data_IF_468307709277
#
_entry.id   IF_468307709277
#
_cell.length_a   1.000
_cell.length_b   1.000
_cell.length_c   1.000
_cell.angle_alpha   90.00
_cell.angle_beta   90.00
_cell.angle_gamma   90.00
#
_symmetry.space_group_name_H-M   'P 1'
#
loop_
_entity.id
_entity.type
_entity.pdbx_description
1 polymer ?
#
# COMPACT_ATOMS: atom_id res chain seq x y z
N UNK A 1 -44.09 2.72 -51.61
CA UNK A 1 -43.18 3.79 -50.35
C UNK A 1 -42.51 2.52 -49.72
N UNK A 2 -41.46 2.55 -49.98
CA UNK A 2 -40.27 1.59 -49.68
C UNK A 2 -39.64 2.33 -48.27
N UNK A 3 -39.52 1.05 -47.36
CA UNK A 3 -38.87 1.17 -45.79
C UNK A 3 -37.96 1.97 -45.57
N UNK A 4 -37.73 3.03 -44.57
CA UNK A 4 -36.27 3.61 -43.56
C UNK A 4 -36.30 2.75 -42.72
N UNK A 5 -35.99 1.97 -42.47
CA UNK A 5 -34.83 0.98 -41.35
C UNK A 5 -33.78 1.73 -41.17
N UNK A 6 -33.39 2.26 -39.99
CA UNK A 6 -32.41 3.14 -39.63
C UNK A 6 -31.44 2.25 -39.44
N UNK A 7 -30.38 2.98 -39.88
CA UNK A 7 -28.62 2.67 -39.75
C UNK A 7 -28.25 2.78 -38.81
N UNK A 8 -28.74 1.69 -37.39
CA UNK A 8 -27.86 1.56 -36.40
C UNK A 8 -27.00 0.33 -36.08
N UNK A 9 -27.66 -0.68 -36.39
CA UNK A 9 -26.71 -2.23 -36.43
C UNK A 9 -25.26 -2.26 -36.94
N UNK A 10 -25.36 -1.33 -37.90
CA UNK A 10 -23.94 -1.26 -38.69
C UNK A 10 -22.77 -0.87 -37.59
N UNK A 11 -22.87 0.45 -37.22
CA UNK A 11 -22.50 0.88 -36.03
C UNK A 11 -21.95 0.48 -34.74
N UNK A 12 -23.22 -0.20 -33.93
CA UNK A 12 -22.76 -1.26 -33.32
C UNK A 12 -22.08 -3.03 -33.25
N UNK A 13 -22.42 -2.94 -34.57
CA UNK A 13 -21.10 -4.29 -34.82
C UNK A 13 -19.91 -3.68 -35.26
N UNK A 14 -19.84 -2.58 -35.87
CA UNK A 14 -18.29 -1.91 -35.90
C UNK A 14 -17.52 -1.74 -34.31
N UNK A 15 -18.61 -1.30 -33.43
CA UNK A 15 -18.10 -0.60 -32.20
C UNK A 15 -17.70 -2.32 -31.40
N UNK A 16 -18.18 -3.16 -31.85
CA UNK A 16 -18.60 -4.70 -31.06
C UNK A 16 -16.74 -5.62 -31.71
N UNK A 17 -16.48 -5.79 -32.84
CA UNK A 17 -15.91 -5.47 -33.62
C UNK A 17 -14.25 -4.93 -32.98
N UNK A 18 -14.58 -3.43 -32.95
CA UNK A 18 -13.31 -2.76 -31.97
C UNK A 18 -13.01 -3.74 -31.03
N UNK A 19 -14.09 -3.82 -30.06
CA UNK A 19 -14.31 -4.20 -28.74
C UNK A 19 -13.33 -5.34 -28.70
N UNK A 20 -13.23 -6.14 -29.20
CA UNK A 20 -13.16 -7.79 -29.52
C UNK A 20 -11.20 -7.83 -29.92
N UNK A 21 -10.77 -6.82 -31.14
CA UNK A 21 -9.86 -6.79 -31.48
C UNK A 21 -8.60 -6.01 -30.13
N UNK A 22 -9.61 -5.25 -29.45
CA UNK A 22 -8.53 -5.06 -27.91
C UNK A 22 -8.67 -5.82 -27.09
N UNK A 23 -10.01 -6.49 -27.00
CA UNK A 23 -9.91 -7.72 -26.24
C UNK A 23 -8.73 -9.04 -26.57
N UNK A 24 -8.43 -9.32 -28.04
CA UNK A 24 -7.55 -10.24 -28.65
C UNK A 24 -5.96 -9.60 -28.15
N UNK A 25 -6.35 -8.55 -27.72
CA UNK A 25 -4.32 -7.61 -28.16
C UNK A 25 -4.59 -7.74 -26.06
N UNK A 26 -4.87 -7.44 -25.67
CA UNK A 26 -5.19 -7.29 -24.11
C UNK A 26 -5.19 -9.13 -24.01
N UNK A 27 -5.69 -9.94 -23.99
CA UNK A 27 -4.99 -11.20 -24.09
C UNK A 27 -3.90 -11.67 -24.50
N UNK A 28 -3.71 -10.99 -25.52
CA UNK A 28 -2.12 -11.59 -25.66
C UNK A 28 -1.16 -10.71 -24.96
N UNK A 29 -1.46 -9.71 -24.28
CA UNK A 29 -0.68 -9.21 -23.41
C UNK A 29 -0.49 -10.15 -22.03
N UNK A 30 -1.76 -10.90 -21.26
CA UNK A 30 -2.25 -10.74 -20.67
C UNK A 30 -1.30 -12.73 -20.50
N UNK A 31 -1.19 -13.20 -21.55
CA UNK A 31 -0.65 -14.42 -21.60
C UNK A 31 0.96 -14.34 -21.82
N UNK A 32 1.77 -13.14 -21.91
CA UNK A 32 2.93 -12.85 -21.63
C UNK A 32 3.56 -12.32 -20.52
N UNK A 33 2.48 -12.06 -19.97
CA UNK A 33 2.47 -11.75 -17.73
C UNK A 33 2.29 -13.11 -17.43
N UNK A 34 1.78 -13.81 -17.89
CA UNK A 34 1.46 -15.51 -17.35
C UNK A 34 2.31 -16.24 -17.67
N UNK A 35 3.05 -15.93 -18.04
CA UNK A 35 4.80 -16.94 -19.17
C UNK A 35 5.84 -16.76 -18.39
N UNK A 36 5.60 -14.87 -17.13
CA UNK A 36 6.68 -15.10 -16.58
C UNK A 36 6.79 -15.91 -15.35
N UNK A 37 8.20 -16.69 -15.40
CA UNK A 37 8.00 -17.32 -14.36
C UNK A 37 7.48 -17.14 -13.05
N UNK A 38 6.94 -17.47 -11.82
CA UNK A 38 6.85 -17.48 -10.93
C UNK A 38 7.97 -16.99 -9.98
N UNK A 39 9.27 -17.57 -9.95
CA UNK A 39 10.48 -17.62 -9.87
C UNK A 39 11.71 -16.74 -9.52
N UNK A 40 10.53 -15.42 -9.11
CA UNK A 40 11.78 -14.81 -8.66
C UNK A 40 11.84 -15.66 -7.11
N UNK A 41 13.00 -16.44 -7.78
CA UNK A 41 13.45 -17.61 -6.91
C UNK A 41 13.17 -17.09 -5.13
N UNK A 42 12.69 -17.76 -4.07
CA UNK A 42 12.45 -17.27 -3.24
C UNK A 42 13.88 -17.22 -2.10
N UNK A 43 14.72 -16.75 -2.75
CA UNK A 43 16.13 -16.66 -1.58
C UNK A 43 16.55 -14.80 -2.50
N UNK A 44 17.27 -14.37 -1.45
CA UNK A 44 17.62 -13.10 -1.88
C UNK A 44 19.00 -13.25 -1.87
N UNK A 45 20.07 -12.38 -2.52
CA UNK A 45 20.79 -12.23 -3.20
C UNK A 45 21.94 -12.51 -1.58
N UNK A 46 23.14 -13.08 -1.62
CA UNK A 46 24.06 -12.88 0.07
C UNK A 46 24.16 -11.77 0.37
N UNK A 47 23.93 -11.94 1.75
CA UNK A 47 24.17 -10.60 2.76
C UNK A 47 22.47 -9.77 2.91
N UNK A 48 21.90 -9.90 1.83
CA UNK A 48 20.57 -9.40 2.20
C UNK A 48 19.34 -10.57 3.23
N UNK A 49 18.45 -9.82 3.70
CA UNK A 49 17.34 -10.81 4.54
C UNK A 49 16.39 -10.46 3.54
N UNK A 50 15.43 -11.65 3.70
CA UNK A 50 14.18 -11.65 3.12
C UNK A 50 12.87 -11.23 3.94
N UNK A 51 12.13 -10.16 3.61
CA UNK A 51 11.18 -9.78 4.36
C UNK A 51 9.86 -9.93 3.35
N UNK A 52 9.04 -10.85 3.53
CA UNK A 52 7.50 -10.67 2.58
C UNK A 52 7.85 -10.92 1.20
N UNK A 53 8.16 -10.18 0.14
CA UNK A 53 8.44 -9.72 -1.49
C UNK A 53 9.44 -8.80 -1.19
N UNK A 54 10.15 -8.67 -0.81
CA UNK A 54 11.64 -7.68 -0.24
C UNK A 54 12.24 -8.11 -0.10
N UNK A 55 13.65 -8.00 -0.31
CA UNK A 55 15.24 -8.13 -0.11
C UNK A 55 15.75 -6.94 0.67
N UNK A 56 16.11 -7.34 1.68
CA UNK A 56 16.86 -5.98 2.51
C UNK A 56 18.30 -6.45 3.15
N UNK A 57 19.42 -5.27 2.98
CA UNK A 57 20.44 -5.27 3.49
C UNK A 57 20.40 -4.23 4.31
N UNK A 58 21.31 -4.76 5.97
CA UNK A 58 21.64 -3.50 6.87
C UNK A 58 22.78 -3.24 6.98
N UNK A 59 23.37 -1.69 6.08
CA UNK A 59 24.44 -1.17 6.02
C UNK A 59 24.75 -0.64 7.36
N UNK A 60 25.94 -0.87 7.93
CA UNK A 60 26.59 -0.06 9.28
C UNK A 60 27.28 1.09 9.17
N UNK A 61 27.95 1.61 7.82
CA UNK A 61 29.04 2.74 7.47
C UNK A 61 28.16 3.98 7.52
N UNK A 62 28.71 4.73 7.84
CA UNK A 62 28.77 5.91 7.81
C UNK A 62 28.46 7.18 6.89
N UNK A 63 27.24 7.44 6.39
CA UNK A 63 27.10 8.06 4.92
C UNK A 63 26.51 9.12 5.22
N UNK A 64 26.42 9.99 4.10
CA UNK A 64 25.14 10.91 4.00
C UNK A 64 24.62 10.51 2.97
N UNK A 65 23.24 10.96 3.38
CA UNK A 65 21.80 10.39 2.58
C UNK A 65 22.44 10.19 1.05
N UNK A 66 22.51 10.83 0.29
CA UNK A 66 22.86 10.84 -0.95
C UNK A 66 24.23 9.83 -1.11
N UNK A 67 25.06 9.58 -0.55
CA UNK A 67 25.90 8.37 -0.49
C UNK A 67 25.52 7.25 -0.43
N UNK A 68 24.47 7.04 0.65
CA UNK A 68 24.02 6.32 1.42
C UNK A 68 23.03 5.35 0.23
N UNK A 69 22.43 6.26 -0.68
CA UNK A 69 21.47 5.93 -1.89
C UNK A 69 22.43 5.36 -3.07
N UNK A 70 23.71 6.40 -2.85
CA UNK A 70 24.43 5.83 -4.21
C UNK A 70 24.99 4.08 -3.97
N UNK A 71 25.13 3.94 -2.78
CA UNK A 71 25.71 2.62 -2.47
C UNK A 71 24.42 1.74 -2.44
N UNK A 72 23.43 1.98 -2.49
CA UNK A 72 22.58 1.11 -2.49
C UNK A 72 21.92 1.04 -4.14
N UNK A 73 22.29 1.51 -4.75
CA UNK A 73 21.85 1.76 -5.90
C UNK A 73 23.55 0.67 -7.01
N UNK A 74 24.55 1.15 -6.12
CA UNK A 74 25.69 0.21 -7.18
C UNK A 74 25.55 -1.49 -6.50
N UNK A 75 24.21 -1.82 -5.81
CA UNK A 75 24.36 -3.08 -4.82
C UNK A 75 23.14 -3.27 -5.85
N UNK A 76 22.39 -2.79 -6.59
CA UNK A 76 21.15 -3.17 -7.66
C UNK A 76 19.75 -3.21 -6.64
N UNK A 77 20.00 -2.12 -5.86
CA UNK A 77 19.07 -1.66 -4.32
C UNK A 77 18.46 -0.52 -4.33
N UNK A 78 18.00 -0.29 -3.64
CA UNK A 78 17.47 1.49 -3.45
C UNK A 78 17.52 1.50 -1.83
N UNK A 79 17.93 2.66 -1.26
CA UNK A 79 17.43 2.67 -0.07
C UNK A 79 16.07 2.54 0.37
N UNK A 80 15.92 1.82 1.67
CA UNK A 80 14.26 1.49 1.93
C UNK A 80 12.85 2.42 1.80
N UNK A 81 12.12 1.81 1.20
CA UNK A 81 10.93 2.68 1.30
C UNK A 81 9.85 1.41 2.86
N UNK A 82 9.04 2.33 3.20
CA UNK A 82 8.56 2.02 4.41
C UNK A 82 7.15 1.99 4.05
N UNK A 83 6.42 0.51 3.67
CA UNK A 83 4.64 1.05 3.40
C UNK A 83 4.11 0.16 3.88
N UNK A 84 4.40 -0.60 5.45
CA UNK A 84 3.23 -1.27 6.10
C UNK A 84 4.04 -1.17 7.50
N UNK A 85 3.10 -1.05 8.72
CA UNK A 85 3.96 -0.93 10.16
C UNK A 85 4.40 -2.50 9.95
N UNK A 86 4.17 -3.35 9.64
CA UNK A 86 5.25 -4.55 9.71
C UNK A 86 6.19 -4.38 9.15
N UNK A 87 6.40 -3.93 8.05
CA UNK A 87 7.97 -4.21 7.63
C UNK A 87 8.81 -2.79 8.00
N UNK A 88 8.20 -1.50 8.81
CA UNK A 88 8.47 -0.69 9.91
C UNK A 88 9.28 -1.82 11.21
N UNK A 89 8.16 -2.60 11.60
CA UNK A 89 8.36 -3.48 12.92
C UNK A 89 9.80 -4.39 12.46
N UNK A 90 9.79 -5.12 11.50
CA UNK A 90 10.70 -5.76 10.84
C UNK A 90 11.94 -5.48 11.02
N UNK A 91 12.26 -4.12 10.13
CA UNK A 91 13.29 -2.96 10.13
C UNK A 91 13.87 -2.54 11.62
N UNK A 92 12.90 -2.30 12.05
CA UNK A 92 13.39 -1.51 14.15
C UNK A 92 13.93 -3.11 14.47
N UNK A 93 13.29 -4.01 14.43
CA UNK A 93 13.62 -5.28 15.36
C UNK A 93 15.19 -5.66 14.44
N UNK A 94 15.96 -5.49 13.26
CA UNK A 94 17.06 -5.77 13.01
C UNK A 94 17.95 -4.73 13.29
N UNK A 95 17.71 -3.16 14.11
CA UNK A 95 18.41 -2.08 14.02
C UNK A 95 18.62 -2.07 15.59
N UNK A 96 17.59 -2.32 16.36
CA UNK A 96 17.43 -1.67 18.01
C UNK A 96 18.65 -2.68 18.55
N UNK A 97 18.77 -4.03 18.12
CA UNK A 97 20.17 -4.59 19.08
C UNK A 97 21.41 -3.49 18.94
N UNK A 98 21.56 -2.84 18.09
CA UNK A 98 22.69 -2.15 17.28
C UNK A 98 22.58 -0.84 17.90
N UNK A 99 22.08 -0.12 18.69
CA UNK A 99 22.12 1.28 19.50
C UNK A 99 22.51 1.85 19.97
N UNK A 100 23.10 0.77 20.49
CA UNK A 100 24.53 1.16 21.69
C UNK A 100 25.71 1.31 21.19
N UNK A 101 25.80 0.91 19.47
CA UNK A 101 27.17 1.07 18.95
C UNK A 101 27.30 2.29 17.97
N UNK A 102 26.01 3.37 18.40
CA UNK A 102 25.82 4.34 17.62
C UNK A 102 25.50 5.31 18.27
N UNK A 103 26.58 6.24 19.50
CA UNK A 103 26.25 6.71 20.42
C UNK A 103 25.80 8.38 20.04
N UNK A 104 25.84 8.55 18.69
CA UNK A 104 25.39 10.18 18.09
C UNK A 104 23.84 9.32 17.43
N UNK A 105 23.02 10.82 18.02
CA UNK A 105 21.98 10.21 17.13
C UNK A 105 21.65 10.48 15.80
N UNK A 106 22.67 9.09 15.14
CA UNK A 106 22.64 8.88 13.63
C UNK A 106 21.30 8.20 13.60
N UNK A 107 20.53 9.21 12.62
CA UNK A 107 19.36 8.64 11.94
C UNK A 107 20.08 7.49 10.77
N UNK A 108 19.36 6.35 10.55
CA UNK A 108 19.03 5.38 9.74
C UNK A 108 18.43 5.96 8.38
N UNK A 109 18.86 6.07 7.30
CA UNK A 109 18.51 6.64 6.18
C UNK A 109 17.65 5.72 5.35
N UNK A 110 16.54 6.46 5.28
CA UNK A 110 15.16 5.63 4.62
C UNK A 110 15.30 6.72 3.56
N UNK A 111 14.94 5.86 2.39
CA UNK A 111 14.49 6.26 1.02
C UNK A 111 13.35 7.81 0.94
N UNK A 112 13.43 7.91 2.02
CA UNK A 112 11.92 9.05 1.49
C UNK A 112 12.87 10.73 0.79
N UNK A 113 12.21 11.17 -0.24
CA UNK A 113 12.68 12.69 -0.30
C UNK A 113 11.96 13.46 -0.49
N UNK A 114 11.78 14.71 -1.01
CA UNK A 114 10.81 15.66 -1.18
C UNK A 114 11.63 16.55 -2.29
N UNK A 115 13.11 16.26 -2.81
CA UNK A 115 14.15 16.66 -3.99
C UNK A 115 13.55 17.12 -5.15
N UNK A 116 11.59 16.39 -5.31
CA UNK A 116 11.18 16.48 -6.46
C UNK A 116 9.85 17.69 -5.88
N UNK A 117 9.59 17.90 -5.51
CA UNK A 117 9.00 19.16 -4.52
C UNK A 117 8.90 18.97 -3.46
N UNK A 118 9.21 20.59 -2.78
CA UNK A 118 9.18 20.93 -1.59
C UNK A 118 8.03 20.28 -0.61
N UNK A 119 8.05 19.88 0.40
CA UNK A 119 7.10 19.51 1.28
C UNK A 119 6.32 18.17 0.32
N UNK A 120 6.71 17.61 -0.53
CA UNK A 120 6.15 16.39 -1.28
C UNK A 120 6.72 14.79 -1.00
N UNK A 121 7.41 14.50 -0.13
CA UNK A 121 7.77 13.10 0.27
C UNK A 121 7.34 12.07 -0.67
N UNK A 122 8.32 11.76 -1.17
CA UNK A 122 8.31 10.16 -2.10
C UNK A 122 9.52 9.20 -1.86
N UNK A 123 9.25 7.77 -2.27
CA UNK A 123 10.52 7.08 -2.04
C UNK A 123 10.90 6.67 -3.14
N UNK A 124 12.37 7.16 -2.88
CA UNK A 124 13.26 6.78 -4.11
C UNK A 124 13.36 5.48 -4.89
N UNK A 125 12.87 4.38 -4.34
CA UNK A 125 12.74 2.90 -5.09
C UNK A 125 12.01 2.85 -5.89
N UNK A 126 10.44 3.58 -5.96
CA UNK A 126 9.39 3.81 -6.64
C UNK A 126 8.72 4.86 -7.49
N UNK A 127 8.85 5.92 -6.15
CA UNK A 127 8.13 7.19 -6.70
C UNK A 127 6.97 7.61 -6.35
N UNK A 128 6.38 6.45 -5.03
CA UNK A 128 5.37 6.07 -4.30
C UNK A 128 5.50 7.03 -3.04
N UNK A 129 4.19 8.34 -3.07
CA UNK A 129 4.23 9.48 -2.06
C UNK A 129 4.32 8.80 -0.42
N UNK A 130 4.63 9.30 0.64
CA UNK A 130 5.29 9.30 1.62
C UNK A 130 3.71 9.41 2.12
N UNK A 131 2.72 8.17 2.63
CA UNK A 131 1.67 8.27 3.52
C UNK A 131 1.59 8.35 5.10
N UNK A 132 1.34 8.87 5.60
CA UNK A 132 1.13 9.14 7.06
C UNK A 132 2.41 9.61 7.58
N UNK A 133 2.66 9.30 9.11
CA UNK A 133 4.11 10.10 9.99
C UNK A 133 4.55 8.72 9.97
N UNK A 134 5.45 8.35 9.27
CA UNK A 134 6.80 7.28 9.51
C UNK A 134 7.43 7.65 11.07
N UNK A 135 6.70 7.04 11.86
CA UNK A 135 7.31 6.92 13.27
C UNK A 135 8.56 5.60 13.37
N UNK A 136 9.53 6.30 13.22
CA UNK A 136 10.95 5.60 13.21
C UNK A 136 11.70 5.04 14.14
N UNK A 137 11.15 5.57 15.97
CA UNK A 137 11.47 5.51 16.69
C UNK A 137 9.77 5.39 17.56
N UNK A 138 10.41 3.73 18.05
CA UNK A 138 9.64 2.82 19.55
C UNK A 138 8.07 3.57 20.41
N UNK A 139 7.44 4.26 20.11
CA UNK A 139 6.29 4.26 20.44
C UNK A 139 5.33 3.52 21.28
N UNK A 140 5.92 2.78 22.11
CA UNK A 140 5.79 1.85 23.11
C UNK A 140 3.95 1.41 23.77
N UNK A 141 3.66 3.07 23.31
CA UNK A 141 2.38 2.76 23.44
C UNK A 141 1.48 2.11 21.92
N UNK A 142 1.19 0.93 22.38
CA UNK A 142 0.36 -0.43 21.42
C UNK A 142 -0.93 0.21 22.00
N UNK A 143 -1.30 0.42 20.40
CA UNK A 143 -2.89 1.77 20.54
C UNK A 143 -3.81 0.86 21.00
N UNK A 144 -4.69 1.44 22.22
CA UNK A 144 -5.92 0.99 22.87
C UNK A 144 -6.80 1.27 22.03
N UNK A 145 -7.52 0.45 21.63
CA UNK A 145 -8.93 1.43 20.84
C UNK A 145 -9.83 1.30 21.72
N UNK A 146 -10.99 1.85 21.03
CA UNK A 146 -12.45 2.48 22.32
C UNK A 146 -12.88 0.95 21.80
N UNK A 147 -13.96 1.01 22.81
CA UNK A 147 -15.15 -0.10 23.00
C UNK A 147 -16.02 -0.01 21.29
N UNK A 148 -15.95 -1.40 20.71
CA UNK A 148 -16.53 -1.86 19.24
C UNK A 148 -15.47 -0.87 18.30
N UNK A 149 -14.23 -0.52 18.23
CA UNK A 149 -13.20 -0.14 17.77
C UNK A 149 -12.26 -1.68 17.61
N UNK A 150 -12.20 -1.89 16.08
CA UNK A 150 -11.38 -3.36 15.98
C UNK A 150 -9.92 -2.25 15.68
N UNK A 151 -8.16 -2.96 16.50
CA UNK A 151 -7.24 -2.65 15.98
C UNK A 151 -6.77 -3.48 14.97
N UNK A 152 -6.19 -2.55 13.69
CA UNK A 152 -5.53 -3.14 12.84
C UNK A 152 -4.13 -2.10 12.68
N UNK A 153 -2.83 -2.53 12.88
CA UNK A 153 -1.78 -2.39 12.72
C UNK A 153 -1.77 -0.81 14.13
N UNK A 154 -1.40 0.24 13.76
CA UNK A 154 -1.61 1.36 14.66
C UNK A 154 -2.90 2.61 14.41
N UNK A 155 -4.13 1.59 13.91
CA UNK A 155 -5.20 2.34 13.08
C UNK A 155 -6.42 1.36 14.13
N UNK A 156 -7.53 2.53 14.19
CA UNK A 156 -8.70 1.53 15.15
C UNK A 156 -9.82 2.13 14.26
N UNK A 157 -10.20 0.62 13.62
CA UNK A 157 -11.46 0.55 12.51
C UNK A 157 -12.73 0.53 13.47
N UNK A 158 -13.90 0.97 12.89
CA UNK A 158 -15.38 1.05 13.40
C UNK A 158 -16.12 0.37 12.30
N UNK A 159 -16.65 -0.43 11.70
CA UNK A 159 -17.50 -1.22 10.43
C UNK A 159 -18.72 -0.99 11.29
N UNK A 160 -19.69 -0.05 10.50
CA UNK A 160 -21.05 0.57 11.08
C UNK A 160 -21.82 -0.22 9.65
N UNK A 161 -23.39 -0.88 10.09
CA UNK A 161 -24.12 -1.99 9.68
C UNK A 161 -25.56 -0.45 9.23
N UNK A 162 -25.47 0.64 9.00
CA UNK A 162 -25.98 1.65 8.56
C UNK A 162 -26.03 2.05 7.41
N UNK A 163 -27.01 2.51 6.46
CA UNK A 163 -27.40 2.42 5.18
C UNK A 163 -27.60 4.06 5.26
N UNK A 164 -26.17 4.73 5.06
CA UNK A 164 -26.27 6.50 5.12
C UNK A 164 -25.67 7.51 3.73
N UNK A 165 -26.19 8.82 3.79
CA UNK A 165 -25.13 9.29 3.04
C UNK A 165 -23.91 9.92 3.20
N UNK A 166 -23.22 9.73 2.67
CA UNK A 166 -21.70 9.83 2.61
C UNK A 166 -21.73 11.01 4.17
N UNK A 167 -22.12 12.10 3.51
CA UNK A 167 -22.38 13.29 4.83
C UNK A 167 -22.62 12.72 5.99
N UNK A 168 -23.87 11.75 6.02
CA UNK A 168 -24.16 11.58 7.42
C UNK A 168 -23.13 10.85 7.82
N UNK A 169 -22.71 9.44 7.42
CA UNK A 169 -21.51 8.99 7.47
C UNK A 169 -20.06 9.42 8.13
N UNK A 170 -19.74 10.67 7.28
CA UNK A 170 -18.75 11.20 7.65
C UNK A 170 -19.46 12.22 9.19
N UNK A 171 -20.59 12.70 9.24
CA UNK A 171 -20.48 13.12 11.02
C UNK A 171 -20.92 12.19 11.80
N UNK A 172 -21.31 10.81 11.36
CA UNK A 172 -21.07 9.89 12.69
C UNK A 172 -19.74 9.72 13.04
N UNK A 173 -18.77 9.48 12.33
CA UNK A 173 -17.32 9.02 12.42
C UNK A 173 -16.79 9.93 13.10
N UNK A 174 -17.22 11.24 13.13
CA UNK A 174 -16.48 12.87 13.62
C UNK A 174 -17.45 12.70 15.16
N UNK A 175 -18.29 12.47 14.97
CA UNK A 175 -19.00 12.28 16.65
C UNK A 175 -18.44 11.02 17.31
N UNK A 176 -17.93 10.17 16.79
CA UNK A 176 -17.59 9.17 17.31
C UNK A 176 -15.45 9.39 18.39
N UNK A 177 -15.41 10.27 17.52
CA UNK A 177 -13.93 10.87 17.51
C UNK A 177 -12.78 10.22 16.37
N UNK A 178 -13.71 9.62 15.07
CA UNK A 178 -12.69 8.99 13.78
C UNK A 178 -13.57 10.11 12.79
N UNK A 179 -12.67 9.38 11.50
CA UNK A 179 -13.08 9.64 10.24
C UNK A 179 -13.86 8.98 8.67
N UNK A 180 -13.89 8.92 8.33
CA UNK A 180 -13.91 8.01 6.91
C UNK A 180 -12.81 7.25 7.08
N UNK A 181 -12.93 5.88 6.48
CA UNK A 181 -11.17 5.28 6.32
C UNK A 181 -11.07 5.86 5.20
N UNK A 182 -9.91 5.98 5.66
CA UNK A 182 -8.74 6.47 3.96
C UNK A 182 -8.12 5.21 4.56
N UNK A 183 -7.98 4.28 2.75
CA UNK A 183 -7.48 3.12 2.72
C UNK A 183 -6.07 3.75 2.21
N UNK A 184 -4.71 3.27 2.94
CA UNK A 184 -3.33 3.78 2.11
C UNK A 184 -2.39 2.88 1.92
N UNK A 185 -2.76 1.04 2.53
CA UNK A 185 -2.37 0.18 1.68
C UNK A 185 -2.84 -1.41 1.33
N UNK A 186 -2.27 -2.11 0.87
CA UNK A 186 -3.13 -3.14 0.26
C UNK A 186 -2.98 -4.15 1.36
N UNK A 187 -2.30 -3.91 2.37
CA UNK A 187 -2.85 -4.92 3.63
C UNK A 187 -4.14 -4.30 4.49
N UNK A 188 -4.22 -3.21 4.51
CA UNK A 188 -5.31 -2.48 5.22
C UNK A 188 -6.46 -2.54 4.34
N UNK A 189 -6.42 -2.34 3.30
CA UNK A 189 -7.62 -2.48 2.12
C UNK A 189 -8.05 -4.35 2.18
N UNK A 190 -7.03 -5.47 2.37
CA UNK A 190 -7.40 -6.44 2.22
C UNK A 190 -7.55 -7.17 3.96
N UNK A 191 -6.95 -6.62 5.34
CA UNK A 191 -8.32 -6.56 6.16
C UNK A 191 -9.47 -5.94 6.15
N UNK A 192 -9.96 -5.12 5.90
CA UNK A 192 -11.16 -4.39 5.44
C UNK A 192 -12.12 -5.36 4.45
N UNK A 193 -11.48 -5.91 3.24
CA UNK A 193 -12.08 -7.00 2.97
C UNK A 193 -12.44 -8.29 3.19
N UNK A 194 -11.30 -9.01 3.88
CA UNK A 194 -11.42 -9.99 4.73
C UNK A 194 -12.40 -9.98 6.15
N UNK A 195 -12.76 -8.18 6.22
CA UNK A 195 -14.06 -8.33 7.62
C UNK A 195 -14.96 -8.15 6.36
N UNK A 196 -15.55 -7.29 5.53
CA UNK A 196 -16.58 -7.24 4.73
C UNK A 196 -17.34 -8.98 4.16
N UNK A 197 -16.04 -9.64 3.80
CA UNK A 197 -16.57 -10.77 2.88
C UNK A 197 -16.37 -11.51 3.68
N UNK A 198 -16.26 -11.80 5.30
CA UNK A 198 -16.80 -12.78 6.26
C UNK A 198 -18.38 -12.68 6.67
N UNK A 199 -18.62 -11.56 6.27
CA UNK A 199 -20.37 -10.89 6.50
C UNK A 199 -20.67 -11.27 5.27
N UNK A 200 -20.37 -11.69 4.41
CA UNK A 200 -21.54 -11.70 3.24
C UNK A 200 -22.38 -12.87 3.00
N UNK A 201 -23.69 -11.89 3.57
CA UNK A 201 -24.47 -13.37 3.54
C UNK A 201 -26.13 -12.63 4.79
N UNK A 202 -25.46 -11.34 5.12
CA UNK A 202 -26.21 -10.51 6.13
C UNK A 202 -26.71 -9.31 5.42
N UNK A 203 -27.90 -10.16 5.45
CA UNK A 203 -28.49 -7.84 4.74
C UNK A 203 -28.39 -6.98 4.97
N UNK A 204 -27.86 -6.53 5.83
CA UNK A 204 -26.68 -5.33 6.11
C UNK A 204 -25.35 -5.56 6.27
N UNK A 205 -24.95 -5.51 5.32
CA UNK A 205 -23.46 -5.37 5.12
C UNK A 205 -22.84 -3.96 5.06
N UNK A 206 -21.49 -4.04 5.60
CA UNK A 206 -21.15 -3.14 6.47
C UNK A 206 -20.79 -1.58 5.53
N UNK A 207 -21.30 -0.96 5.23
CA UNK A 207 -21.69 0.25 4.43
C UNK A 207 -20.53 1.26 4.69
N UNK A 208 -20.74 1.66 5.83
CA UNK A 208 -19.55 2.72 6.46
C UNK A 208 -18.21 1.73 7.42
N UNK A 209 -17.19 3.13 7.53
CA UNK A 209 -16.25 1.91 8.12
C UNK A 209 -15.43 3.20 8.87
N UNK A 210 -15.36 3.70 9.85
CA UNK A 210 -14.78 4.92 10.55
C UNK A 210 -13.50 4.75 11.23
N UNK A 211 -12.20 5.25 10.64
CA UNK A 211 -10.81 4.92 11.56
C UNK A 211 -10.78 6.54 12.14
#
# INVERSE_FOLDING_TARGET
MALESRDGTSDVRSKVDAIRAKISELNKLLSSVRNIPDSCENQCVSGFVKFQRSCYQFVREEKTWQQAQNACRTMGANLVSIKSWEEQKFILNHIAPHKDLFPSSEVFHAGATDTAMEGVWQWVSDGSLVHGEIRLFNDSNDIQCASGFEKFQRSCYKFVREEKTWQQAQNDCRTMGANLVSIKSWEEQKFILDHIMAHKGERHYFNIICF
#
